data_IF_555242119173
#
_entry.id   IF_555242119173
#
_cell.length_a   1.000
_cell.length_b   1.000
_cell.length_c   1.000
_cell.angle_alpha   90.00
_cell.angle_beta   90.00
_cell.angle_gamma   90.00
#
_symmetry.space_group_name_H-M   'P 1'
#
loop_
_entity.id
_entity.type
_entity.pdbx_description
1 polymer ?
#
# COMPACT_ATOMS: atom_id res chain seq x y z
N UNK A 1 0.21 21.90 9.12
CA UNK A 1 0.14 20.68 9.04
C UNK A 1 1.36 19.93 8.25
N UNK A 2 2.03 20.52 7.35
CA UNK A 2 2.95 20.31 6.25
C UNK A 2 4.03 19.81 7.16
N UNK A 3 4.21 20.89 8.11
CA UNK A 3 6.00 20.87 9.17
C UNK A 3 5.80 19.85 10.00
N UNK A 4 4.39 19.43 10.83
CA UNK A 4 4.38 18.40 11.47
C UNK A 4 4.13 17.10 11.07
N UNK A 5 3.15 17.33 10.17
CA UNK A 5 3.29 15.51 9.07
C UNK A 5 3.16 15.56 7.99
N UNK A 6 4.30 14.80 7.94
CA UNK A 6 5.20 14.79 5.89
C UNK A 6 4.18 14.21 5.27
N UNK A 7 3.31 13.25 5.64
CA UNK A 7 2.38 12.50 4.96
C UNK A 7 0.77 13.34 4.66
N UNK A 8 0.57 14.64 5.39
CA UNK A 8 -0.43 15.48 5.47
C UNK A 8 -0.22 16.77 4.42
N UNK A 9 -0.51 16.72 3.45
CA UNK A 9 -0.50 18.23 2.92
C UNK A 9 -1.95 18.91 3.06
N UNK A 10 -3.25 18.30 3.21
CA UNK A 10 -4.40 19.13 3.34
C UNK A 10 -5.27 18.53 4.24
N UNK A 11 -6.19 19.10 4.63
CA UNK A 11 -7.38 18.60 5.87
C UNK A 11 -8.60 18.79 4.97
N UNK A 12 -9.52 18.09 5.10
CA UNK A 12 -10.82 18.48 4.43
C UNK A 12 -12.19 18.33 6.06
N UNK A 13 -12.62 19.61 6.02
CA UNK A 13 -13.41 19.74 7.55
C UNK A 13 -14.61 19.50 6.95
N UNK A 14 -15.36 19.11 7.74
CA UNK A 14 -17.48 19.11 7.72
C UNK A 14 -17.59 20.50 7.54
N UNK A 15 -18.70 20.57 7.17
CA UNK A 15 -19.51 21.75 6.65
C UNK A 15 -19.46 22.81 7.70
N UNK A 16 -19.38 22.38 8.81
CA UNK A 16 -19.43 23.98 10.06
C UNK A 16 -17.91 24.26 10.31
N UNK A 17 -16.98 23.80 9.88
CA UNK A 17 -15.42 23.46 10.15
C UNK A 17 -15.25 23.43 11.74
N UNK A 18 -15.73 22.44 12.14
CA UNK A 18 -15.57 21.61 13.48
C UNK A 18 -14.93 19.98 13.52
N UNK A 19 -14.95 19.74 12.91
CA UNK A 19 -13.84 18.74 12.38
C UNK A 19 -13.67 18.33 11.20
N UNK A 20 -12.27 17.65 11.46
CA UNK A 20 -11.57 17.17 10.01
C UNK A 20 -12.32 15.66 9.60
N UNK A 21 -12.80 15.39 8.32
CA UNK A 21 -13.34 14.15 8.30
C UNK A 21 -12.39 13.61 7.21
N UNK A 22 -11.35 14.09 6.64
CA UNK A 22 -10.93 14.13 5.30
C UNK A 22 -8.85 14.52 5.46
N UNK A 23 -7.91 13.62 5.36
CA UNK A 23 -7.08 13.61 5.15
C UNK A 23 -6.34 14.02 3.75
N UNK A 24 -5.48 14.74 2.88
CA UNK A 24 -5.16 14.62 1.65
C UNK A 24 -3.64 14.39 1.57
N UNK A 25 -2.80 13.95 0.78
CA UNK A 25 -1.71 14.28 0.26
C UNK A 25 -1.73 15.13 -0.69
N UNK A 26 -0.05 15.10 -0.72
CA UNK A 26 -0.05 16.44 -2.14
C UNK A 26 -0.18 16.14 -3.51
N UNK A 27 -0.31 14.94 -3.86
CA UNK A 27 -0.27 14.17 -5.42
C UNK A 27 -2.28 14.10 -5.11
N UNK A 28 -2.86 14.79 -4.25
CA UNK A 28 -4.44 14.50 -4.50
C UNK A 28 -5.08 13.49 -3.94
N UNK A 29 -4.81 12.42 -3.22
CA UNK A 29 -4.76 11.00 -2.93
C UNK A 29 -5.82 11.63 -1.26
N UNK A 30 -6.87 11.34 -1.61
CA UNK A 30 -7.63 11.39 0.09
C UNK A 30 -7.92 10.44 0.57
N UNK A 31 -8.23 10.31 1.96
CA UNK A 31 -8.15 9.37 2.95
C UNK A 31 -9.12 9.59 3.70
N UNK A 32 -10.31 9.67 3.72
CA UNK A 32 -11.63 9.36 4.88
C UNK A 32 -11.15 8.70 6.44
N UNK A 33 -11.13 9.62 7.50
CA UNK A 33 -11.09 9.48 8.55
C UNK A 33 -12.58 8.38 9.25
N UNK A 34 -11.88 7.46 10.05
CA UNK A 34 -12.71 6.50 10.26
C UNK A 34 -13.83 6.94 11.69
N UNK A 35 -13.35 8.35 12.11
CA UNK A 35 -13.94 8.88 13.04
C UNK A 35 -13.32 10.42 12.72
N UNK A 36 -14.30 11.42 13.05
CA UNK A 36 -13.86 12.67 12.91
C UNK A 36 -13.29 13.27 13.94
N UNK A 37 -12.48 13.81 13.78
CA UNK A 37 -11.47 14.76 14.57
C UNK A 37 -12.08 16.29 14.81
N UNK A 38 -12.52 16.38 16.49
CA UNK A 38 -12.92 17.77 16.43
C UNK A 38 -11.94 18.84 16.81
N UNK A 39 -12.06 19.81 16.27
CA UNK A 39 -11.45 21.09 16.35
C UNK A 39 -11.20 21.85 17.75
N UNK A 40 -10.15 21.81 18.66
CA UNK A 40 -10.71 22.44 20.13
C UNK A 40 -9.67 23.39 20.16
N UNK A 41 -9.90 23.85 21.26
CA UNK A 41 -9.34 25.66 21.34
C UNK A 41 -7.54 25.44 21.45
N UNK A 42 -7.30 24.41 22.45
CA UNK A 42 -5.67 23.11 22.10
C UNK A 42 -5.18 23.02 21.05
N UNK A 43 -4.23 23.40 20.34
CA UNK A 43 -4.07 23.26 19.43
C UNK A 43 -3.13 21.81 19.24
N UNK A 44 -2.52 21.44 20.53
CA UNK A 44 -1.93 20.54 20.49
C UNK A 44 -2.52 19.38 20.91
N UNK A 45 -3.68 19.35 21.29
CA UNK A 45 -4.80 18.57 21.67
C UNK A 45 -5.37 17.92 20.45
N UNK A 46 -5.73 18.41 19.55
CA UNK A 46 -6.87 18.32 18.46
C UNK A 46 -5.88 17.73 16.77
N UNK A 47 -4.48 18.14 17.42
CA UNK A 47 -2.72 17.39 16.66
C UNK A 47 -3.31 16.22 16.85
N UNK A 48 -2.80 16.24 18.78
CA UNK A 48 -2.55 14.46 18.63
C UNK A 48 -3.83 14.02 18.57
N UNK A 49 -5.02 13.99 18.45
CA UNK A 49 -6.06 13.11 18.11
C UNK A 49 -6.05 13.04 16.79
N UNK A 50 -5.74 13.54 15.71
CA UNK A 50 -5.66 13.51 14.27
C UNK A 50 -4.44 12.47 14.09
N UNK A 51 -3.47 12.61 14.46
CA UNK A 51 -2.51 11.56 14.45
C UNK A 51 -3.21 10.20 15.14
N UNK A 52 -3.50 10.23 16.17
CA UNK A 52 -4.00 8.81 16.37
C UNK A 52 -4.77 8.27 15.51
N UNK A 53 -6.11 9.08 15.18
CA UNK A 53 -6.76 8.63 14.65
C UNK A 53 -6.45 8.19 12.94
N UNK A 54 -5.26 8.98 12.28
CA UNK A 54 -4.95 8.99 10.90
C UNK A 54 -4.00 7.55 11.27
N UNK A 55 -3.64 6.72 12.10
CA UNK A 55 -2.78 5.54 12.62
C UNK A 55 -4.04 4.72 12.42
N UNK A 56 -5.11 4.63 12.97
CA UNK A 56 -6.25 4.24 12.93
C UNK A 56 -6.69 3.83 11.80
N UNK A 57 -6.73 4.39 11.44
CA UNK A 57 -7.64 4.90 10.36
C UNK A 57 -6.56 3.82 8.99
N UNK A 58 -5.46 4.39 8.53
CA UNK A 58 -4.60 3.47 7.86
C UNK A 58 -4.49 2.21 8.22
N UNK A 59 -3.89 1.61 9.61
CA UNK A 59 -4.27 0.53 10.05
C UNK A 59 -5.63 -0.74 9.39
N UNK A 60 -6.76 0.18 9.51
CA UNK A 60 -8.01 -0.06 9.38
C UNK A 60 -8.09 -1.00 7.62
N UNK A 61 -7.75 0.23 6.90
CA UNK A 61 -7.43 0.36 5.69
C UNK A 61 -6.70 -0.71 5.23
N UNK A 62 -5.36 -1.23 5.69
CA UNK A 62 -4.08 -2.19 5.53
C UNK A 62 -4.87 -3.48 6.09
N UNK A 63 -5.62 -3.23 6.43
CA UNK A 63 -6.59 -4.62 7.30
C UNK A 63 -7.80 -5.20 5.66
N UNK A 64 -8.01 -4.25 5.70
CA UNK A 64 -9.39 -4.35 4.37
C UNK A 64 -8.47 -4.65 2.97
N UNK A 65 -7.57 -3.86 3.00
CA UNK A 65 -6.36 -3.89 1.92
C UNK A 65 -6.33 -5.84 1.71
N UNK A 66 -5.83 -6.17 2.56
CA UNK A 66 -5.07 -7.61 2.51
C UNK A 66 -6.01 -8.79 2.97
N UNK A 67 -7.13 -8.46 3.03
CA UNK A 67 -8.02 -9.25 2.25
C UNK A 67 -9.02 -8.87 1.02
N UNK A 68 -8.96 -7.61 0.50
CA UNK A 68 -9.21 -7.55 -0.65
C UNK A 68 -8.78 -6.45 -1.11
N UNK A 69 -7.85 -6.35 -2.24
CA UNK A 69 -7.02 -5.08 -3.01
C UNK A 69 -7.90 -4.65 -3.65
N UNK A 70 -8.59 -2.95 -3.50
CA UNK A 70 -8.86 -2.58 -4.09
C UNK A 70 -7.79 -0.70 -4.43
N UNK A 71 -7.66 -0.57 -5.60
CA UNK A 71 -6.45 0.04 -5.93
C UNK A 71 -7.44 1.40 -5.90
N UNK A 72 -8.91 1.67 -6.55
CA UNK A 72 -9.46 2.62 -6.37
C UNK A 72 -9.74 3.43 -4.65
N UNK A 73 -9.85 2.19 -4.21
CA UNK A 73 -10.43 2.24 -2.36
C UNK A 73 -9.26 3.07 -1.60
N UNK A 74 -8.04 1.97 -2.36
CA UNK A 74 -6.72 3.08 -1.07
C UNK A 74 -5.56 3.48 -1.50
N UNK A 75 -5.40 4.23 -0.29
CA UNK A 75 -3.52 5.01 -0.47
C UNK A 75 -2.68 4.23 -1.15
N UNK A 76 -1.91 5.10 -2.01
CA UNK A 76 -0.86 4.07 -2.64
C UNK A 76 0.18 3.55 -1.69
N UNK A 77 0.16 3.93 -0.32
CA UNK A 77 1.11 3.55 1.08
C UNK A 77 0.33 2.28 1.22
N UNK A 78 -1.03 2.20 1.50
CA UNK A 78 -1.74 1.11 1.65
C UNK A 78 -1.28 0.35 0.68
N UNK A 79 -2.00 0.21 -0.41
CA UNK A 79 -1.14 -0.41 -1.56
C UNK A 79 0.14 -1.67 -1.73
N UNK A 80 0.72 -0.45 -1.73
CA UNK A 80 1.91 -0.81 -1.61
C UNK A 80 2.52 -1.81 0.07
N UNK A 81 1.97 -1.72 0.67
CA UNK A 81 2.66 -2.32 1.97
C UNK A 81 1.29 -3.46 1.73
N UNK A 82 0.28 -3.76 1.32
CA UNK A 82 -0.38 -4.31 0.91
C UNK A 82 0.48 -5.54 -0.31
N UNK A 83 0.97 -4.92 -0.47
CA UNK A 83 1.57 -5.85 -1.85
C UNK A 83 2.89 -6.66 -1.12
N UNK A 84 3.43 -5.96 -0.48
CA UNK A 84 4.72 -6.29 -0.04
C UNK A 84 4.09 -7.40 1.07
N UNK A 85 3.15 -7.29 2.09
CA UNK A 85 2.80 -8.73 2.72
C UNK A 85 2.06 -10.02 2.04
N UNK A 86 1.32 -9.67 1.26
CA UNK A 86 1.70 -10.92 0.05
C UNK A 86 2.48 -11.28 -0.77
N UNK A 87 3.67 -10.54 -1.19
CA UNK A 87 4.68 -10.94 -1.46
C UNK A 87 5.46 -11.63 -0.65
N UNK A 88 6.07 -11.43 0.48
CA UNK A 88 6.50 -11.89 1.55
C UNK A 88 6.07 -13.39 1.68
N UNK A 89 4.57 -13.17 1.94
CA UNK A 89 4.36 -14.56 2.38
C UNK A 89 4.21 -15.81 0.97
N UNK A 90 3.63 -14.97 0.05
CA UNK A 90 3.83 -16.00 -1.32
C UNK A 90 5.18 -16.54 -1.40
N UNK A 91 6.58 -15.71 -1.17
CA UNK A 91 8.00 -16.19 -1.21
C UNK A 91 7.94 -17.00 -0.30
N UNK A 92 7.66 -16.93 0.77
CA UNK A 92 8.12 -18.13 2.35
C UNK A 92 6.97 -19.09 1.80
N UNK A 93 6.32 -18.93 1.41
CA UNK A 93 5.49 -20.29 1.22
C UNK A 93 5.74 -20.85 -0.41
N UNK A 94 6.48 -20.10 -1.04
CA UNK A 94 7.32 -21.28 -2.10
C UNK A 94 8.61 -21.51 -1.63
N UNK A 95 9.31 -20.99 -1.07
CA UNK A 95 10.22 -21.39 -0.30
C UNK A 95 10.46 -22.96 0.48
N UNK A 96 9.41 -22.70 1.42
CA UNK A 96 9.32 -24.04 2.28
C UNK A 96 8.29 -24.77 1.55
N UNK A 97 7.76 -24.64 0.66
CA UNK A 97 7.16 -25.88 -0.37
C UNK A 97 8.15 -27.28 -0.80
N UNK A 98 7.29 -27.77 -1.63
CA UNK A 98 8.23 -29.18 -1.94
C UNK A 98 8.62 -28.41 -3.41
N UNK A 99 10.11 -28.48 -3.40
CA UNK A 99 11.04 -28.32 -4.51
C UNK A 99 10.79 -28.56 -5.54
N UNK A 100 10.20 -29.79 -5.56
CA UNK A 100 9.49 -30.95 -6.82
C UNK A 100 8.59 -30.04 -7.55
N UNK A 101 7.63 -29.48 -6.47
CA UNK A 101 6.48 -28.68 -7.22
C UNK A 101 7.29 -27.65 -8.25
N UNK A 102 7.71 -26.45 -7.78
CA UNK A 102 8.29 -25.69 -8.65
C UNK A 102 7.53 -24.12 -8.41
N UNK A 103 7.27 -24.63 -6.99
CA UNK A 103 6.80 -23.10 -6.19
C UNK A 103 6.58 -21.82 -6.69
N UNK A 104 8.07 -21.84 -6.49
CA UNK A 104 9.05 -20.23 -6.86
C UNK A 104 9.10 -19.87 -8.26
N UNK A 105 8.50 -20.85 -9.59
CA UNK A 105 8.61 -20.69 -10.90
C UNK A 105 7.41 -20.27 -10.71
N UNK A 106 6.14 -20.62 -10.21
CA UNK A 106 4.98 -20.68 -10.12
C UNK A 106 4.77 -19.31 -9.49
N UNK A 107 5.23 -18.81 -8.38
CA UNK A 107 4.92 -17.66 -7.93
C UNK A 107 5.82 -16.60 -8.86
N UNK A 108 6.74 -16.74 -9.94
CA UNK A 108 7.39 -15.80 -10.06
C UNK A 108 6.14 -15.36 -11.63
N UNK A 109 5.53 -16.59 -12.24
CA UNK A 109 4.95 -16.49 -13.23
C UNK A 109 3.41 -15.78 -13.22
N UNK A 110 3.04 -15.66 -11.76
CA UNK A 110 2.25 -15.37 -11.53
C UNK A 110 2.08 -13.81 -11.21
N UNK A 111 3.35 -13.41 -10.75
CA UNK A 111 3.85 -11.62 -10.52
C UNK A 111 4.03 -11.44 -11.98
N UNK A 112 4.71 -11.67 -13.02
CA UNK A 112 4.89 -11.87 -14.18
C UNK A 112 3.39 -11.44 -14.86
N UNK A 113 2.64 -12.23 -14.69
CA UNK A 113 0.67 -12.18 -14.82
C UNK A 113 0.11 -10.87 -14.10
N UNK A 114 0.26 -10.57 -13.48
CA UNK A 114 0.01 -8.99 -12.81
C UNK A 114 0.45 -8.14 -12.84
N UNK A 115 2.06 -8.10 -13.62
CA UNK A 115 2.33 -7.05 -14.07
C UNK A 115 2.12 -6.64 -15.25
N UNK A 116 1.40 -7.83 -15.89
CA UNK A 116 1.11 -7.19 -17.08
C UNK A 116 -0.54 -6.28 -17.00
N UNK A 117 -1.25 -7.37 -16.27
CA UNK A 117 -2.90 -6.91 -16.09
C UNK A 117 -2.58 -5.22 -15.37
N UNK A 118 -1.76 -5.23 -14.34
CA UNK A 118 -1.43 -3.69 -14.03
C UNK A 118 -1.38 -2.67 -15.38
N UNK A 119 0.17 -3.05 -16.11
CA UNK A 119 0.46 -2.17 -17.25
C UNK A 119 -0.91 -2.04 -17.99
N UNK A 120 -1.30 -3.03 -18.15
CA UNK A 120 -2.54 -2.99 -19.22
C UNK A 120 -3.85 -2.01 -18.65
N UNK A 121 -4.37 -2.49 -17.31
CA UNK A 121 -4.75 -1.18 -16.59
C UNK A 121 -4.50 0.06 -16.54
N UNK A 122 -3.06 0.42 -16.28
CA UNK A 122 -2.58 1.66 -15.81
C UNK A 122 -2.23 2.30 -17.54
N UNK A 123 -2.40 1.70 -18.65
CA UNK A 123 -1.92 1.86 -20.03
C UNK A 123 -3.81 2.57 -20.52
N UNK A 124 -4.25 2.35 -19.52
CA UNK A 124 -6.28 2.91 -20.26
C UNK A 124 -6.39 3.33 -19.34
N UNK A 125 -5.94 4.09 -17.83
CA UNK A 125 -6.40 4.68 -17.11
C UNK A 125 -6.17 6.48 -17.41
N UNK A 126 -7.51 7.07 -17.24
CA UNK A 126 -6.77 8.88 -17.48
C UNK A 126 -6.75 9.18 -15.85
N UNK A 127 -7.22 8.84 -14.95
CA UNK A 127 -7.71 9.49 -13.72
C UNK A 127 -5.64 10.13 -13.04
N UNK A 128 -5.60 11.13 -12.83
CA UNK A 128 -4.04 11.16 -12.63
C UNK A 128 -3.27 10.81 -10.71
N UNK A 129 -4.47 10.60 -9.98
CA UNK A 129 -4.28 9.69 -9.26
C UNK A 129 -3.83 8.40 -9.05
N UNK A 130 -4.78 7.78 -9.77
CA UNK A 130 -5.34 6.93 -10.02
C UNK A 130 -3.57 6.05 -10.54
N UNK A 131 -3.03 6.69 -11.93
CA UNK A 131 -1.98 6.78 -12.34
C UNK A 131 -1.02 6.55 -11.49
N UNK A 132 -0.96 7.72 -10.77
CA UNK A 132 0.50 7.34 -9.43
C UNK A 132 0.54 6.33 -8.66
N UNK A 133 -0.72 5.91 -8.56
CA UNK A 133 -0.59 4.71 -7.45
C UNK A 133 -0.64 3.27 -8.79
N UNK A 134 -0.93 3.14 -9.58
CA UNK A 134 -0.31 1.87 -10.51
C UNK A 134 0.98 1.99 -11.27
N UNK A 135 1.47 3.59 -11.14
CA UNK A 135 3.00 3.01 -11.29
C UNK A 135 3.44 2.68 -10.17
N UNK A 136 3.46 3.23 -8.78
CA UNK A 136 4.13 2.56 -7.53
C UNK A 136 3.80 1.17 -7.62
N UNK A 137 2.96 0.82 -7.93
CA UNK A 137 2.47 -1.18 -7.79
C UNK A 137 3.79 -1.50 -9.37
N UNK A 138 3.44 -1.49 -10.26
CA UNK A 138 4.07 -1.45 -10.90
C UNK A 138 6.03 -2.20 -10.96
N UNK A 139 6.28 -0.26 -10.33
CA UNK A 139 7.83 -0.73 -9.95
C UNK A 139 7.79 -1.17 -8.80
N UNK A 140 7.02 -1.39 -7.92
CA UNK A 140 7.37 -2.73 -6.85
C UNK A 140 6.86 -4.29 -7.49
N UNK A 141 6.30 -4.84 -8.30
CA UNK A 141 6.31 -5.61 -8.58
C UNK A 141 7.22 -6.27 -9.81
N UNK A 142 7.59 -5.07 -10.46
CA UNK A 142 9.34 -5.53 -11.31
C UNK A 142 10.34 -5.99 -10.26
N UNK A 143 10.65 -5.13 -9.37
CA UNK A 143 10.94 -5.09 -8.27
C UNK A 143 11.01 -6.86 -7.06
N UNK A 144 9.72 -7.65 -7.05
CA UNK A 144 9.65 -8.28 -6.58
C UNK A 144 9.64 -9.34 -7.66
N UNK A 145 9.42 -9.13 -9.23
CA UNK A 145 10.44 -10.57 -10.08
C UNK A 145 11.75 -10.69 -9.68
N UNK A 146 12.59 -8.83 -9.99
CA UNK A 146 13.62 -9.26 -9.46
C UNK A 146 14.49 -10.16 -8.63
N UNK A 147 13.61 -9.96 -7.58
CA UNK A 147 14.09 -10.52 -6.14
C UNK A 147 13.63 -11.77 -6.46
N UNK A 148 12.56 -12.66 -6.80
CA UNK A 148 11.95 -14.07 -7.40
C UNK A 148 13.08 -15.00 -8.05
N UNK A 149 14.17 -13.91 -9.18
CA UNK A 149 14.69 -14.12 -10.43
C UNK A 149 16.34 -14.71 -9.38
N UNK A 150 15.82 -13.57 -8.94
CA UNK A 150 18.08 -14.15 -7.80
C UNK A 150 17.54 -15.07 -7.16
N UNK A 151 16.12 -15.00 -5.67
CA UNK A 151 15.97 -16.52 -5.25
C UNK A 151 16.60 -17.62 -6.21
N UNK A 152 15.57 -17.72 -7.11
CA UNK A 152 15.46 -18.83 -8.04
C UNK A 152 17.12 -19.10 -8.70
N UNK A 153 17.64 -18.52 -9.11
CA UNK A 153 19.36 -18.45 -9.71
C UNK A 153 20.43 -18.77 -8.99
N UNK A 154 19.92 -18.23 -7.22
CA UNK A 154 21.01 -18.89 -5.89
C UNK A 154 20.74 -19.80 -5.59
N UNK A 155 19.31 -20.90 -5.91
CA UNK A 155 18.58 -22.08 -5.65
C UNK A 155 18.61 -21.61 -3.68
N UNK A 156 17.99 -20.34 -3.39
CA UNK A 156 17.51 -20.50 -1.99
C UNK A 156 16.53 -20.86 -1.70
N UNK A 157 16.50 -21.95 -0.51
CA UNK A 157 15.63 -22.73 -0.04
C UNK A 157 15.03 -22.55 1.62
N UNK A 158 15.35 -21.63 2.34
CA UNK A 158 15.42 -21.69 3.95
C UNK A 158 15.20 -19.87 3.94
N UNK A 159 13.88 -19.76 4.90
CA UNK A 159 13.86 -18.42 4.61
C UNK A 159 14.74 -17.92 5.49
N UNK A 160 15.77 -18.34 6.48
CA UNK A 160 17.16 -17.85 7.17
C UNK A 160 17.97 -17.76 6.28
N UNK A 161 18.03 -18.10 5.27
CA UNK A 161 19.15 -18.00 4.58
C UNK A 161 19.56 -16.29 4.01
N UNK A 162 20.93 -16.25 3.90
CA UNK A 162 21.51 -14.82 3.99
C UNK A 162 21.98 -14.88 1.84
N UNK A 163 21.76 -13.96 1.37
CA UNK A 163 22.16 -13.77 0.03
C UNK A 163 23.49 -12.45 -0.34
#
# INVERSE_FOLDING_TARGET
LKKLFMGIHAVRFDKQQKHIEEISSLEGETVKLLSPVEIKVEVEDWLHDLDVEMKRTLKQHLIGCVDKLDVSLYASQILCTCEQIHFTRKTEEAMTGDPAKGGMQAHRASLAQQLKDLTSFSAANTDEVLGLKLRALIMDLIHSIEVVDMLIKENVTNTSDWL
#
